data_IF_951648193993
#
_entry.id   IF_951648193993
#
_cell.length_a   1.000
_cell.length_b   1.000
_cell.length_c   1.000
_cell.angle_alpha   90.00
_cell.angle_beta   90.00
_cell.angle_gamma   90.00
#
_symmetry.space_group_name_H-M   'P 1'
#
loop_
_entity.id
_entity.type
_entity.pdbx_description
1 polymer ?
#
# COMPACT_ATOMS: atom_id res chain seq x y z
N UNK A 1 -56.72 -8.75 45.20
CA UNK A 1 -56.10 -7.35 45.86
C UNK A 1 -54.89 -7.85 47.07
N UNK A 2 -53.48 -7.68 46.05
CA UNK A 2 -52.88 -7.67 46.97
C UNK A 2 -52.23 -7.91 48.34
N UNK A 3 -50.83 -8.10 48.81
CA UNK A 3 -49.85 -8.15 48.30
C UNK A 3 -48.74 -9.06 49.44
N UNK A 4 -47.20 -9.03 49.15
CA UNK A 4 -46.00 -9.51 49.55
C UNK A 4 -45.77 -10.75 50.13
N UNK A 5 -44.30 -10.92 50.55
CA UNK A 5 -43.06 -11.24 50.57
C UNK A 5 -42.26 -12.53 50.84
N UNK A 6 -41.42 -12.88 50.21
CA UNK A 6 -39.87 -12.35 50.77
C UNK A 6 -39.35 -13.23 50.28
N UNK A 7 -37.95 -13.46 49.41
CA UNK A 7 -36.66 -14.47 49.14
C UNK A 7 -36.61 -15.62 49.04
N UNK A 8 -36.13 -15.75 47.72
CA UNK A 8 -34.30 -16.52 47.94
C UNK A 8 -33.57 -16.37 46.91
N UNK A 9 -32.35 -15.15 46.62
CA UNK A 9 -32.09 -15.20 44.99
C UNK A 9 -30.53 -15.89 45.47
N UNK A 10 -29.57 -16.81 45.19
CA UNK A 10 -28.36 -17.04 45.45
C UNK A 10 -27.43 -16.27 44.63
N UNK A 11 -26.43 -15.83 45.05
CA UNK A 11 -25.39 -15.04 44.99
C UNK A 11 -24.32 -15.39 43.39
N UNK A 12 -23.65 -13.94 43.30
CA UNK A 12 -22.77 -13.92 42.20
C UNK A 12 -21.85 -14.60 41.86
N UNK A 13 -21.38 -14.99 40.83
CA UNK A 13 -20.13 -15.37 40.26
C UNK A 13 -19.89 -14.32 39.15
N UNK A 14 -18.63 -13.91 39.16
CA UNK A 14 -17.09 -12.96 38.77
C UNK A 14 -17.80 -13.03 37.62
N UNK A 15 -18.06 -11.68 36.80
CA UNK A 15 -17.87 -10.83 35.65
C UNK A 15 -16.41 -10.82 35.93
N UNK A 16 -15.52 -11.05 35.15
CA UNK A 16 -14.23 -10.33 34.78
C UNK A 16 -14.14 -9.33 34.20
N UNK A 17 -14.01 -7.91 35.02
CA UNK A 17 -13.72 -6.75 34.23
C UNK A 17 -12.43 -6.61 33.43
N UNK A 18 -13.12 -7.35 32.01
CA UNK A 18 -11.90 -6.81 31.07
C UNK A 18 -11.87 -5.67 30.35
N UNK A 19 -10.73 -4.62 30.65
CA UNK A 19 -10.13 -3.76 30.02
C UNK A 19 -10.04 -3.49 29.29
N UNK A 20 -10.99 -2.83 28.38
CA UNK A 20 -10.64 -2.42 26.91
C UNK A 20 -9.52 -1.47 26.65
N UNK A 21 -8.47 -1.88 25.62
CA UNK A 21 -7.44 -0.67 25.03
C UNK A 21 -8.23 0.17 24.79
N UNK A 22 -8.38 1.60 24.59
CA UNK A 22 -8.62 2.64 23.78
C UNK A 22 -7.17 3.48 23.84
N UNK A 23 -6.42 3.42 22.55
CA UNK A 23 -5.47 4.44 22.53
C UNK A 23 -6.11 5.13 21.26
N UNK A 24 -6.40 6.67 21.74
CA UNK A 24 -6.65 7.99 20.64
C UNK A 24 -5.66 8.26 20.09
N UNK A 25 -5.71 8.12 19.06
CA UNK A 25 -4.82 8.77 17.63
C UNK A 25 -6.19 9.49 17.22
N UNK A 26 -6.26 10.55 16.68
CA UNK A 26 -6.86 11.61 15.93
C UNK A 26 -8.08 11.29 15.83
N UNK A 27 -9.05 11.64 17.05
CA UNK A 27 -10.54 11.33 16.63
C UNK A 27 -11.32 10.34 16.50
N UNK A 28 -10.39 9.32 15.29
CA UNK A 28 -11.31 8.09 14.50
C UNK A 28 -10.51 6.78 15.66
N UNK A 29 -11.32 6.07 16.37
CA UNK A 29 -11.40 4.95 17.13
C UNK A 29 -11.23 3.70 16.15
N UNK A 30 -9.78 3.42 16.19
CA UNK A 30 -9.48 2.03 15.85
C UNK A 30 -9.47 1.07 16.23
N UNK A 31 -10.74 0.35 15.68
CA UNK A 31 -10.59 -1.36 17.14
C UNK A 31 -9.69 -2.24 16.37
N UNK A 32 -8.60 -2.16 17.45
CA UNK A 32 -7.47 -3.05 17.30
C UNK A 32 -8.02 -4.35 17.99
N UNK A 33 -8.40 -5.74 16.87
CA UNK A 33 -8.35 -7.02 17.25
C UNK A 33 -7.62 -7.12 18.80
N UNK A 34 -8.41 -7.80 19.71
CA UNK A 34 -7.34 -8.52 20.75
C UNK A 34 -6.82 -9.84 20.20
N UNK A 35 -5.73 -9.97 20.55
CA UNK A 35 -4.43 -10.95 20.13
C UNK A 35 -5.19 -12.48 20.43
N UNK A 36 -5.92 -13.18 19.80
CA UNK A 36 -6.72 -14.44 20.06
C UNK A 36 -5.11 -15.35 20.07
N UNK A 37 -4.08 -15.22 21.30
CA UNK A 37 -3.37 -17.08 21.56
C UNK A 37 -2.37 -15.95 22.74
N UNK A 38 -2.66 -15.66 23.77
CA UNK A 38 -1.54 -15.54 25.08
C UNK A 38 -0.45 -16.59 25.15
N UNK A 39 -0.81 -17.60 24.76
CA UNK A 39 0.20 -19.17 24.10
C UNK A 39 1.88 -19.03 23.52
N UNK A 40 1.57 -18.25 22.47
CA UNK A 40 2.70 -18.04 21.53
C UNK A 40 3.45 -16.41 21.77
N UNK A 41 2.83 -16.21 22.84
CA UNK A 41 3.28 -15.16 23.18
C UNK A 41 4.34 -14.80 23.93
N UNK A 42 4.51 -15.57 25.08
CA UNK A 42 5.34 -16.24 26.10
C UNK A 42 6.97 -16.28 25.61
N UNK A 43 6.93 -16.86 24.14
CA UNK A 43 8.53 -17.77 23.75
C UNK A 43 8.72 -16.94 22.21
N UNK A 44 7.47 -16.50 21.72
CA UNK A 44 7.54 -16.06 20.26
C UNK A 44 8.39 -14.75 20.30
N UNK A 45 9.61 -14.84 19.61
CA UNK A 45 10.66 -13.57 19.40
C UNK A 45 9.92 -12.88 18.46
N UNK A 46 8.77 -13.15 17.62
CA UNK A 46 8.17 -12.98 16.49
C UNK A 46 7.00 -11.39 17.01
N UNK A 47 7.38 -11.09 18.68
CA UNK A 47 7.04 -9.54 18.73
C UNK A 47 7.70 -8.23 18.20
N UNK A 48 6.78 -7.05 17.65
CA UNK A 48 7.67 -5.99 17.38
C UNK A 48 8.24 -5.90 18.71
N UNK A 49 9.29 -4.75 18.64
CA UNK A 49 10.15 -4.42 18.88
C UNK A 49 9.14 -2.78 19.68
N UNK A 50 9.80 -2.36 20.45
CA UNK A 50 9.36 -0.75 20.53
C UNK A 50 9.81 -0.38 19.57
N UNK A 51 11.04 -0.09 18.62
CA UNK A 51 11.43 0.45 17.87
C UNK A 51 10.83 0.56 16.20
N UNK A 52 10.57 -0.82 16.21
CA UNK A 52 9.65 -1.79 15.55
C UNK A 52 8.15 -1.07 15.44
N UNK A 53 7.82 -0.85 16.45
CA UNK A 53 5.97 -0.36 16.27
C UNK A 53 6.49 1.30 16.09
N UNK A 54 7.52 2.14 17.00
CA UNK A 54 7.05 3.60 16.50
C UNK A 54 7.57 3.65 15.38
N UNK A 55 8.74 3.11 14.48
CA UNK A 55 9.28 3.00 12.73
C UNK A 55 7.34 2.47 12.40
N UNK A 56 6.61 1.52 12.42
CA UNK A 56 5.44 1.29 11.69
C UNK A 56 4.63 2.73 11.61
N UNK A 57 4.68 2.57 12.46
CA UNK A 57 3.36 3.87 12.88
C UNK A 57 4.09 5.64 12.23
N UNK A 58 5.35 5.95 12.09
CA UNK A 58 5.65 6.72 11.32
C UNK A 58 5.39 6.57 9.72
N UNK A 59 6.09 5.53 9.57
CA UNK A 59 5.60 5.08 7.91
C UNK A 59 4.00 4.91 7.66
N UNK A 60 2.92 4.54 8.79
CA UNK A 60 1.78 4.57 8.46
C UNK A 60 1.24 6.45 8.51
N UNK A 61 1.65 6.85 9.24
CA UNK A 61 1.39 8.25 8.85
C UNK A 61 2.02 9.17 8.30
N UNK A 62 3.46 9.13 7.70
CA UNK A 62 3.50 9.70 6.53
C UNK A 62 3.02 8.97 5.51
N UNK A 63 2.73 7.50 5.12
CA UNK A 63 1.53 7.93 3.72
C UNK A 63 0.04 8.23 4.20
N UNK A 64 -0.19 8.46 5.18
CA UNK A 64 -1.66 8.69 5.64
C UNK A 64 -1.90 10.36 5.36
N UNK A 65 -0.66 11.03 5.55
CA UNK A 65 -0.62 12.45 5.56
C UNK A 65 -0.21 12.84 4.30
N UNK A 66 0.02 11.99 3.12
CA UNK A 66 -0.25 12.63 1.47
C UNK A 66 -1.66 12.46 0.81
N UNK A 67 -2.53 12.10 1.92
CA UNK A 67 -4.00 12.17 1.75
C UNK A 67 -4.67 11.95 0.40
N UNK A 68 -3.92 10.83 -0.52
CA UNK A 68 -3.73 10.36 -1.81
C UNK A 68 -5.65 9.84 -1.54
N UNK A 69 -6.33 9.31 -0.47
CA UNK A 69 -7.70 8.69 -1.47
C UNK A 69 -8.56 9.74 -1.08
N UNK A 70 -8.27 11.30 -0.77
CA UNK A 70 -9.17 12.24 -0.67
C UNK A 70 -9.14 13.35 -2.08
N UNK A 71 -7.93 13.21 -1.92
CA UNK A 71 -7.57 13.42 -3.89
C UNK A 71 -8.14 13.24 -4.95
N UNK A 72 -8.04 11.41 -4.83
CA UNK A 72 -8.30 10.81 -5.82
C UNK A 72 -10.11 10.57 -6.09
N UNK A 73 -10.61 10.80 -4.68
CA UNK A 73 -12.16 11.31 -4.76
C UNK A 73 -12.86 12.20 -4.97
N UNK A 74 -11.78 13.01 -4.65
CA UNK A 74 -12.26 14.70 -5.47
C UNK A 74 -12.13 14.45 -7.21
N UNK A 75 -10.88 14.23 -7.61
CA UNK A 75 -10.75 14.00 -9.02
C UNK A 75 -11.74 13.11 -9.58
N UNK A 76 -12.04 12.02 -8.90
CA UNK A 76 -13.22 11.15 -9.52
C UNK A 76 -14.53 11.84 -9.76
N UNK A 77 -15.11 12.85 -8.64
CA UNK A 77 -15.96 13.56 -8.35
C UNK A 77 -16.39 14.46 -9.71
N UNK A 78 -15.24 15.33 -9.58
CA UNK A 78 -14.53 16.49 -10.83
C UNK A 78 -15.19 15.56 -12.43
N UNK A 79 -13.96 14.19 -12.49
CA UNK A 79 -14.50 13.83 -13.65
C UNK A 79 -16.25 13.44 -13.96
N UNK A 80 -16.31 13.08 -13.03
CA UNK A 80 -18.23 12.82 -12.95
C UNK A 80 -19.07 13.66 -13.37
N UNK A 81 -18.21 15.03 -12.99
CA UNK A 81 -19.35 16.40 -12.97
C UNK A 81 -18.79 17.02 -14.75
N UNK A 82 -17.83 16.55 -15.03
CA UNK A 82 -17.68 17.09 -16.39
C UNK A 82 -18.73 16.49 -17.25
N UNK A 83 -19.18 17.16 -18.66
CA UNK A 83 -20.28 16.60 -19.75
C UNK A 83 -19.62 15.41 -20.52
N UNK A 84 -20.49 14.21 -20.70
CA UNK A 84 -19.59 13.14 -21.29
C UNK A 84 -18.87 13.27 -22.24
N UNK A 85 -18.80 14.25 -23.16
CA UNK A 85 -17.74 14.64 -24.68
C UNK A 85 -16.28 15.03 -23.50
N UNK A 86 -16.29 15.53 -22.29
CA UNK A 86 -15.00 15.70 -21.78
C UNK A 86 -14.69 14.55 -20.85
N UNK A 87 -15.10 13.52 -20.18
CA UNK A 87 -15.49 12.85 -19.48
C UNK A 87 -13.87 11.39 -20.06
N UNK A 88 -13.99 11.46 -21.19
CA UNK A 88 -13.24 10.29 -22.29
C UNK A 88 -12.15 11.47 -22.46
N UNK A 89 -11.90 12.36 -22.50
CA UNK A 89 -10.19 13.14 -23.02
C UNK A 89 -9.55 12.57 -22.03
N UNK A 90 -8.37 12.05 -22.77
CA UNK A 90 -7.35 11.45 -22.34
C UNK A 90 -6.56 12.79 -21.29
N UNK A 91 -6.69 13.10 -21.31
CA UNK A 91 -6.31 14.84 -20.57
C UNK A 91 -6.93 14.22 -19.16
N UNK A 92 -8.20 14.09 -18.81
CA UNK A 92 -8.63 14.04 -17.97
C UNK A 92 -8.77 12.63 -16.89
N UNK A 93 -8.07 11.95 -18.02
CA UNK A 93 -7.95 10.26 -17.08
C UNK A 93 -6.95 9.88 -16.67
N UNK A 94 -5.68 11.12 -17.71
CA UNK A 94 -4.24 10.91 -17.40
C UNK A 94 -4.07 11.81 -16.06
N UNK A 95 -4.90 12.88 -15.90
CA UNK A 95 -4.77 13.19 -14.48
C UNK A 95 -5.08 12.33 -13.65
N UNK A 96 -6.04 11.93 -13.29
CA UNK A 96 -6.20 10.58 -12.38
C UNK A 96 -5.70 9.63 -12.24
N UNK A 97 -4.74 9.14 -13.20
CA UNK A 97 -3.56 7.90 -13.02
C UNK A 97 -2.62 8.72 -12.82
N UNK A 98 -2.26 9.71 -13.46
CA UNK A 98 -1.01 11.08 -12.22
C UNK A 98 -0.90 11.09 -10.90
N UNK A 99 -2.16 11.11 -10.21
CA UNK A 99 -2.60 11.21 -8.64
C UNK A 99 -2.59 10.19 -8.15
N UNK A 100 -3.15 8.50 -8.81
CA UNK A 100 -2.72 7.90 -8.40
C UNK A 100 -1.35 7.01 -8.24
N UNK A 101 -0.32 7.43 -9.08
CA UNK A 101 0.86 7.09 -9.15
C UNK A 101 1.76 8.13 -8.47
N UNK A 102 1.52 9.36 -8.10
CA UNK A 102 2.56 10.63 -7.85
C UNK A 102 2.60 10.65 -6.35
N UNK A 103 1.92 9.28 -5.66
CA UNK A 103 2.43 9.52 -3.83
C UNK A 103 3.08 8.74 -3.52
N UNK A 104 3.91 7.16 -4.56
CA UNK A 104 4.49 7.00 -3.87
C UNK A 104 6.00 7.70 -3.41
N UNK A 105 6.57 8.52 -4.81
CA UNK A 105 8.06 9.26 -4.38
C UNK A 105 8.15 10.28 -3.03
N UNK A 106 7.41 10.87 -2.91
CA UNK A 106 6.89 11.88 -1.64
C UNK A 106 7.03 10.48 -0.42
N UNK A 107 6.68 9.61 -0.42
CA UNK A 107 6.55 9.04 0.78
C UNK A 107 8.05 8.28 0.61
N UNK A 108 8.75 7.81 -0.26
CA UNK A 108 10.03 7.14 -0.26
C UNK A 108 11.15 8.04 0.17
N UNK A 109 10.52 9.45 -0.22
CA UNK A 109 11.75 10.45 0.20
C UNK A 109 11.21 11.44 1.68
N UNK A 110 10.41 10.61 2.41
CA UNK A 110 10.47 11.13 3.43
C UNK A 110 10.99 10.15 4.66
N UNK A 111 11.48 8.80 3.89
CA UNK A 111 11.88 8.03 4.70
C UNK A 111 13.57 8.23 5.41
N UNK A 112 14.20 7.93 6.42
CA UNK A 112 15.50 8.14 6.67
C UNK A 112 16.17 7.28 5.98
N UNK A 113 15.76 6.09 5.87
CA UNK A 113 16.34 5.38 4.86
C UNK A 113 16.85 5.20 3.89
N UNK A 114 15.98 6.35 3.07
CA UNK A 114 16.13 6.49 1.78
C UNK A 114 17.51 7.75 1.72
N UNK A 115 17.38 8.65 2.52
CA UNK A 115 18.36 9.52 2.80
C UNK A 115 19.94 8.85 3.01
N UNK A 116 20.18 7.44 3.69
CA UNK A 116 20.93 7.03 3.98
C UNK A 116 22.20 6.26 3.00
N UNK A 117 20.88 6.16 1.80
CA UNK A 117 21.93 5.62 0.40
C UNK A 117 22.82 6.64 -0.20
N UNK A 118 23.49 5.91 -0.94
CA UNK A 118 24.23 6.85 -1.91
C UNK A 118 23.55 7.86 -3.11
N UNK A 119 23.97 9.20 -3.16
CA UNK A 119 22.82 9.51 -4.17
C UNK A 119 22.48 8.41 -5.56
N UNK A 120 23.77 7.66 -6.08
CA UNK A 120 23.43 7.03 -7.33
C UNK A 120 22.70 5.99 -7.10
N UNK A 121 22.69 5.10 -6.00
CA UNK A 121 21.71 4.24 -5.68
C UNK A 121 19.91 4.72 -5.16
N UNK A 122 20.14 5.87 -4.77
CA UNK A 122 18.52 6.87 -5.07
C UNK A 122 18.10 7.28 -6.00
N UNK A 123 19.52 7.37 -7.13
CA UNK A 123 18.43 7.79 -8.38
C UNK A 123 17.92 6.49 -8.95
N UNK A 124 18.83 5.55 -8.62
CA UNK A 124 18.31 3.96 -9.39
C UNK A 124 17.16 3.23 -8.80
N UNK A 125 16.59 4.01 -7.38
CA UNK A 125 15.64 3.39 -6.59
C UNK A 125 14.38 4.21 -7.52
N UNK A 126 14.43 5.05 -7.78
CA UNK A 126 13.39 5.86 -8.48
C UNK A 126 13.27 5.54 -10.14
N UNK A 127 14.30 5.60 -10.45
CA UNK A 127 13.96 5.10 -12.04
C UNK A 127 13.54 3.17 -12.00
N UNK A 128 13.81 2.87 -11.12
CA UNK A 128 13.74 1.14 -11.45
C UNK A 128 12.67 0.62 -10.75
N UNK A 129 12.39 1.00 -9.47
CA UNK A 129 11.13 0.39 -8.38
C UNK A 129 9.72 1.73 -8.53
N UNK A 130 10.17 2.79 -8.66
CA UNK A 130 9.09 3.88 -8.74
C UNK A 130 7.86 3.16 -9.59
N UNK A 131 7.80 2.58 -10.87
CA UNK A 131 7.03 2.48 -11.42
C UNK A 131 6.05 0.81 -11.00
N UNK A 132 6.74 -0.27 -10.45
CA UNK A 132 5.78 -1.51 -10.10
C UNK A 132 5.48 -0.77 -8.39
N UNK A 133 6.48 -0.28 -7.77
CA UNK A 133 5.61 0.19 -6.94
C UNK A 133 4.86 0.87 -7.12
N UNK A 134 4.55 2.33 -7.71
CA UNK A 134 3.51 3.45 -8.11
C UNK A 134 2.44 2.36 -8.38
N UNK A 135 2.37 1.22 -9.10
CA UNK A 135 1.27 0.72 -9.64
C UNK A 135 0.74 -0.38 -8.93
N UNK A 136 1.50 -0.79 -7.81
CA UNK A 136 0.72 -1.51 -6.42
C UNK A 136 -0.25 -0.60 -5.75
N UNK A 137 0.68 0.60 -5.36
CA UNK A 137 0.29 1.64 -4.82
C UNK A 137 -1.05 2.46 -5.41
N UNK A 138 -1.27 2.23 -6.80
CA UNK A 138 -2.27 2.99 -7.42
C UNK A 138 -3.51 1.99 -7.71
N UNK A 139 -3.29 0.26 -7.29
CA UNK A 139 -4.23 -0.50 -7.40
C UNK A 139 -4.77 -0.54 -5.86
N UNK A 140 -3.86 -0.53 -5.35
CA UNK A 140 -4.28 -0.60 -3.37
C UNK A 140 -5.47 0.93 -3.21
N UNK A 141 -5.03 2.47 -3.46
CA UNK A 141 -6.03 3.28 -3.96
C UNK A 141 -6.83 2.77 -4.84
N UNK A 142 -6.92 2.11 -6.00
CA UNK A 142 -8.27 1.99 -6.77
C UNK A 142 -9.25 0.88 -5.97
N UNK A 143 -9.11 0.31 -5.20
CA UNK A 143 -9.80 -0.15 -4.32
C UNK A 143 -10.39 0.29 -2.98
N UNK A 144 -9.60 0.84 -1.97
CA UNK A 144 -9.88 2.34 -1.00
C UNK A 144 -10.74 2.95 -1.60
N UNK A 145 -10.93 3.53 -2.93
CA UNK A 145 -11.47 4.34 -3.52
C UNK A 145 -13.07 4.05 -4.37
N UNK A 146 -12.91 2.76 -4.31
CA UNK A 146 -13.62 1.67 -5.21
C UNK A 146 -14.15 2.19 -6.47
N UNK A 147 -12.97 2.73 -7.35
CA UNK A 147 -12.87 3.23 -8.83
C UNK A 147 -14.02 2.37 -9.73
N UNK A 148 -13.54 1.21 -9.38
CA UNK A 148 -14.65 0.70 -11.02
C UNK A 148 -16.15 0.34 -10.36
N UNK A 149 -16.52 1.44 -9.35
CA UNK A 149 -18.25 1.08 -8.93
C UNK A 149 -18.16 2.94 -9.77
N UNK A 150 -17.60 3.66 -9.80
CA UNK A 150 -17.58 4.84 -10.54
C UNK A 150 -17.80 4.23 -11.92
N UNK A 151 -18.97 4.62 -12.30
CA UNK A 151 -19.58 4.16 -13.82
C UNK A 151 -18.53 5.51 -14.57
N UNK A 152 -18.03 6.56 -14.48
CA UNK A 152 -17.71 7.24 -15.34
C UNK A 152 -16.15 6.57 -15.44
N UNK A 153 -15.48 6.39 -14.29
CA UNK A 153 -14.02 6.02 -14.59
C UNK A 153 -14.17 4.61 -15.15
N UNK A 154 -15.09 3.61 -14.64
CA UNK A 154 -14.94 2.49 -15.39
C UNK A 154 -15.50 2.04 -16.71
N UNK A 155 -16.42 3.30 -17.27
CA UNK A 155 -16.51 3.57 -18.68
C UNK A 155 -15.39 3.96 -19.61
N UNK A 156 -14.55 5.03 -18.73
CA UNK A 156 -13.46 5.49 -19.63
C UNK A 156 -11.94 4.65 -19.39
N UNK A 157 -11.98 4.23 -18.32
CA UNK A 157 -10.70 2.92 -18.33
C UNK A 157 -11.34 2.07 -19.30
N UNK A 158 -12.32 1.08 -19.06
CA UNK A 158 -12.48 -0.04 -20.54
C UNK A 158 -12.15 0.67 -22.35
N UNK A 159 -12.92 2.25 -22.29
CA UNK A 159 -12.34 2.66 -23.68
C UNK A 159 -11.20 2.44 -23.98
N UNK A 160 -9.93 2.86 -22.88
CA UNK A 160 -8.68 3.10 -23.17
C UNK A 160 -7.93 1.95 -23.41
N UNK A 161 -8.12 1.08 -22.53
CA UNK A 161 -7.42 -0.01 -22.02
C UNK A 161 -7.88 -1.24 -22.43
N UNK A 162 -9.43 -1.19 -22.79
CA UNK A 162 -9.76 -2.89 -23.41
C UNK A 162 -10.69 -3.55 -22.46
N UNK A 163 -11.80 -3.92 -22.54
CA UNK A 163 -13.09 -4.54 -21.33
C UNK A 163 -11.61 -5.75 -20.80
N UNK A 164 -11.09 -6.32 -21.39
CA UNK A 164 -10.63 -7.92 -21.52
C UNK A 164 -9.38 -7.24 -20.27
N UNK A 165 -8.44 -6.26 -20.30
CA UNK A 165 -7.54 -5.52 -19.20
C UNK A 165 -8.22 -5.24 -18.01
N UNK A 166 -9.24 -4.18 -18.47
CA UNK A 166 -9.78 -3.90 -17.10
C UNK A 166 -10.76 -4.96 -16.07
N UNK A 167 -11.51 -6.11 -16.64
CA UNK A 167 -11.58 -7.42 -15.73
C UNK A 167 -10.30 -7.74 -15.23
N UNK A 168 -9.25 -8.32 -15.95
CA UNK A 168 -7.89 -8.37 -15.33
C UNK A 168 -7.80 -7.31 -14.08
N UNK A 169 -7.56 -6.44 -14.49
CA UNK A 169 -7.03 -5.38 -12.83
C UNK A 169 -8.72 -5.18 -12.17
N UNK A 170 -9.35 -5.39 -12.01
CA UNK A 170 -10.82 -5.46 -11.10
C UNK A 170 -10.49 -6.83 -10.42
N UNK A 171 -9.88 -7.88 -11.26
CA UNK A 171 -10.05 -9.21 -10.33
C UNK A 171 -8.81 -9.04 -9.75
N UNK A 172 -7.65 -8.99 -10.45
CA UNK A 172 -6.74 -8.47 -9.12
C UNK A 172 -6.81 -7.73 -8.17
N UNK A 173 -7.54 -6.81 -8.54
CA UNK A 173 -7.66 -5.60 -7.10
C UNK A 173 -8.56 -6.16 -5.84
N UNK A 174 -9.27 -6.82 -6.57
CA UNK A 174 -10.76 -7.48 -5.60
C UNK A 174 -9.44 -8.80 -4.38
N UNK A 175 -8.42 -9.30 -5.20
CA UNK A 175 -7.29 -9.78 -4.29
C UNK A 175 -6.88 -9.21 -3.14
N UNK A 176 -6.83 -8.35 -2.88
CA UNK A 176 -5.80 -7.50 -2.21
C UNK A 176 -6.06 -7.56 -0.84
N UNK A 177 -5.01 -7.56 0.02
CA UNK A 177 -5.61 -8.16 1.36
C UNK A 177 -6.43 -6.63 1.79
N UNK A 178 -7.40 -6.55 2.88
CA UNK A 178 -8.27 -5.92 3.55
C UNK A 178 -7.73 -5.40 4.46
N UNK A 179 -7.05 -5.47 5.21
CA UNK A 179 -5.56 -4.45 6.04
C UNK A 179 -4.85 -3.60 5.34
N UNK A 180 -5.28 -2.46 5.06
CA UNK A 180 -4.53 -1.26 3.72
C UNK A 180 -3.18 -0.71 4.99
N UNK A 181 -2.84 -1.45 6.27
CA UNK A 181 -1.44 -1.65 6.66
C UNK A 181 -0.60 -2.13 6.17
N UNK A 182 -0.79 -3.37 5.57
CA UNK A 182 0.04 -4.63 5.14
C UNK A 182 0.57 -4.13 3.77
N UNK A 183 -0.55 -3.62 3.16
CA UNK A 183 -0.24 -3.42 1.70
C UNK A 183 0.74 -1.61 1.73
N UNK A 184 0.33 -0.98 2.65
CA UNK A 184 1.66 0.38 3.24
C UNK A 184 3.12 -0.01 3.48
N UNK A 185 3.12 -1.02 4.25
CA UNK A 185 4.22 -1.52 4.78
C UNK A 185 4.65 -2.61 3.11
N UNK A 186 4.56 -3.67 2.59
CA UNK A 186 4.40 -4.15 1.34
C UNK A 186 4.94 -3.26 0.30
N UNK A 187 4.30 -1.94 0.28
CA UNK A 187 5.10 -1.10 -0.89
C UNK A 187 6.10 -0.57 -0.29
N UNK A 188 7.18 -0.35 0.67
CA UNK A 188 8.06 0.05 1.49
C UNK A 188 8.70 -0.73 0.89
N UNK A 189 8.74 -1.85 1.11
CA UNK A 189 9.53 -3.39 0.77
C UNK A 189 9.80 -3.51 -0.76
N UNK A 190 9.00 -3.24 -1.54
CA UNK A 190 8.72 -2.94 -3.23
C UNK A 190 9.46 -1.55 -3.30
N UNK A 191 9.35 -0.13 -2.96
CA UNK A 191 10.06 0.85 -3.20
C UNK A 191 11.46 0.21 -2.45
N UNK A 192 12.23 -0.35 -1.53
CA UNK A 192 13.39 -0.71 -1.49
C UNK A 192 13.95 -1.79 -2.31
N UNK A 193 13.43 -3.06 -2.99
CA UNK A 193 13.61 -3.68 -3.51
C UNK A 193 14.95 -3.48 -4.55
N UNK A 194 16.36 -4.66 -4.21
CA UNK A 194 17.10 -4.55 -4.85
C UNK A 194 16.70 -5.19 -6.85
N UNK A 195 15.70 -5.66 -6.86
CA UNK A 195 15.22 -6.66 -7.87
C UNK A 195 13.74 -5.79 -8.87
N UNK A 196 13.48 -4.45 -8.40
CA UNK A 196 12.31 -4.19 -9.19
C UNK A 196 12.57 -3.83 -10.54
N UNK A 197 13.86 -3.95 -10.78
CA UNK A 197 13.94 -3.81 -12.66
C UNK A 197 12.83 -4.92 -13.41
N UNK A 198 12.56 -5.49 -13.39
CA UNK A 198 11.62 -6.52 -14.51
C UNK A 198 10.88 -5.94 -15.05
N UNK A 199 10.30 -5.38 -14.93
CA UNK A 199 9.66 -4.55 -16.18
C UNK A 199 10.09 -3.58 -16.97
N UNK A 200 10.96 -3.13 -16.73
CA UNK A 200 12.07 -2.69 -17.61
C UNK A 200 13.10 -3.29 -17.93
N UNK A 201 12.89 -4.16 -19.27
CA UNK A 201 14.22 -4.81 -19.60
C UNK A 201 14.85 -3.67 -20.81
N UNK A 202 16.14 -3.33 -20.07
CA UNK A 202 16.80 -2.34 -20.43
C UNK A 202 17.99 -3.25 -20.59
N UNK A 203 18.80 -3.28 -21.89
CA UNK A 203 19.86 -4.23 -22.59
C UNK A 203 21.09 -3.32 -21.78
N UNK A 204 20.91 -2.28 -21.15
CA UNK A 204 22.26 -1.38 -20.82
C UNK A 204 22.04 -0.92 -19.52
N UNK A 205 21.01 -1.43 -18.54
CA UNK A 205 21.19 -1.14 -17.19
C UNK A 205 21.53 -2.14 -16.53
N UNK A 206 23.28 -2.18 -15.42
CA UNK A 206 23.84 -3.16 -15.06
C UNK A 206 23.35 -3.65 -13.90
N UNK A 207 22.45 -4.41 -13.93
CA UNK A 207 21.69 -5.00 -13.05
C UNK A 207 23.05 -5.31 -11.81
N UNK A 208 23.87 -5.59 -11.76
CA UNK A 208 24.92 -5.89 -10.90
C UNK A 208 25.24 -4.65 -9.77
N UNK A 209 24.63 -3.83 -10.03
CA UNK A 209 25.35 -2.27 -9.29
C UNK A 209 23.74 -2.13 -7.91
N UNK A 210 23.10 -2.80 -8.70
CA UNK A 210 21.68 -2.47 -7.78
C UNK A 210 22.19 -4.31 -6.64
N UNK A 211 22.29 -5.31 -7.43
CA UNK A 211 22.70 -6.07 -6.35
C UNK A 211 23.72 -6.39 -5.41
N UNK A 212 24.41 -5.34 -5.70
CA UNK A 212 25.73 -5.45 -4.87
C UNK A 212 25.69 -4.22 -3.71
N UNK A 213 24.26 -3.69 -3.46
CA UNK A 213 24.12 -2.62 -2.20
C UNK A 213 23.65 -3.79 -1.48
N UNK A 214 24.34 -3.97 -0.35
CA UNK A 214 24.03 -4.43 1.06
C UNK A 214 23.26 -3.79 1.86
N UNK A 215 23.39 -2.30 1.72
CA UNK A 215 22.47 -1.83 2.61
C UNK A 215 21.32 -1.40 2.25
N UNK A 216 21.24 -1.73 0.78
CA UNK A 216 19.48 -1.91 -0.21
C UNK A 216 19.23 -3.22 0.60
N UNK A 217 19.66 -3.89 0.44
CA UNK A 217 19.03 -5.65 1.02
C UNK A 217 18.36 -5.73 2.31
N UNK A 218 19.47 -5.08 3.18
CA UNK A 218 19.69 -4.68 4.70
C UNK A 218 18.21 -3.80 4.96
N UNK A 219 18.31 -2.40 4.38
CA UNK A 219 16.93 -1.69 4.52
C UNK A 219 15.48 -2.43 3.93
N UNK A 220 15.48 -3.23 3.24
CA UNK A 220 14.11 -4.16 2.48
C UNK A 220 13.88 -5.29 3.70
N UNK A 221 14.96 -5.88 4.14
CA UNK A 221 14.85 -6.65 5.15
C UNK A 221 14.27 -6.19 6.34
N UNK A 222 14.81 -5.63 6.86
CA UNK A 222 13.88 -4.26 7.94
C UNK A 222 12.73 -4.17 7.96
N UNK A 223 11.93 -3.56 6.54
CA UNK A 223 10.62 -3.50 6.19
C UNK A 223 9.62 -4.89 6.05
N UNK A 224 10.29 -6.27 5.40
CA UNK A 224 10.56 -7.61 5.13
C UNK A 224 10.01 -8.20 6.56
N UNK A 225 10.88 -7.92 7.41
CA UNK A 225 10.80 -8.67 8.96
C UNK A 225 9.62 -7.49 9.84
N UNK A 226 9.68 -6.58 9.34
CA UNK A 226 8.58 -6.05 10.35
C UNK A 226 6.91 -6.35 9.70
N UNK A 227 7.03 -6.22 8.48
CA UNK A 227 5.74 -7.07 7.70
C UNK A 227 5.39 -8.43 8.51
N UNK A 228 6.38 -9.47 8.51
CA UNK A 228 6.18 -10.47 8.60
C UNK A 228 5.67 -10.35 10.08
N UNK A 229 6.65 -10.17 11.22
CA UNK A 229 6.05 -9.81 12.47
C UNK A 229 4.59 -9.29 13.01
N UNK A 230 4.53 -8.33 11.94
CA UNK A 230 3.33 -8.01 12.18
C UNK A 230 1.68 -8.49 11.67
N UNK A 231 1.86 -9.70 10.48
CA UNK A 231 1.01 -10.57 10.03
C UNK A 231 1.14 -11.26 11.33
N UNK A 232 2.11 -12.11 11.94
CA UNK A 232 2.41 -13.24 13.29
C UNK A 232 1.43 -12.61 14.38
N UNK A 233 1.52 -11.44 14.63
CA UNK A 233 1.05 -10.39 15.32
C UNK A 233 -0.39 -10.25 15.57
N UNK A 234 -1.04 -10.21 14.18
CA UNK A 234 -2.16 -9.99 13.80
C UNK A 234 -3.32 -11.26 13.68
N UNK A 235 -2.37 -12.23 12.77
CA UNK A 235 -3.42 -13.70 12.61
C UNK A 235 -2.65 -14.83 13.06
N UNK A 236 -1.86 -14.84 14.04
CA UNK A 236 -0.81 -16.23 13.94
C UNK A 236 0.10 -16.47 13.00
N UNK A 237 1.01 -17.48 13.41
CA UNK A 237 1.61 -18.06 11.91
C UNK A 237 1.16 -18.92 11.15
N UNK A 238 -0.27 -19.31 11.22
CA UNK A 238 -1.20 -20.19 10.17
C UNK A 238 -1.32 -19.32 9.71
N UNK A 239 -2.06 -18.40 9.58
CA UNK A 239 -2.79 -17.30 8.74
C UNK A 239 -1.94 -16.42 8.43
N UNK A 240 -0.98 -15.96 8.55
CA UNK A 240 0.20 -14.99 8.26
C UNK A 240 0.94 -15.50 6.65
N UNK A 241 1.50 -17.22 6.90
CA UNK A 241 2.02 -17.31 6.02
C UNK A 241 0.82 -17.37 4.53
N UNK A 242 -0.35 -17.29 4.41
CA UNK A 242 -1.19 -17.56 2.97
C UNK A 242 -0.85 -15.94 2.87
N UNK A 243 -1.41 -14.93 3.93
CA UNK A 243 -1.58 -13.91 3.47
C UNK A 243 -0.25 -13.39 3.01
N UNK A 244 1.02 -13.49 3.39
CA UNK A 244 2.46 -12.83 2.76
C UNK A 244 2.74 -13.57 1.59
N UNK A 245 2.15 -14.90 1.12
CA UNK A 245 2.37 -15.73 0.12
C UNK A 245 1.19 -14.58 -1.23
N UNK A 246 0.03 -14.33 -0.40
CA UNK A 246 -0.99 -13.40 -1.46
C UNK A 246 -0.34 -12.27 -1.92
N UNK A 247 0.20 -11.05 -0.92
CA UNK A 247 0.74 -10.35 -1.62
C UNK A 247 2.04 -10.35 -1.87
N UNK A 248 2.93 -11.51 -2.06
CA UNK A 248 3.62 -11.76 -3.47
C UNK A 248 2.83 -12.05 -4.31
N UNK A 249 2.11 -13.19 -4.55
CA UNK A 249 1.76 -13.67 -5.64
C UNK A 249 0.40 -12.15 -6.35
N UNK A 250 0.10 -11.28 -5.32
CA UNK A 250 -0.71 -10.18 -6.42
C UNK A 250 0.35 -9.01 -6.96
N UNK A 251 1.98 -8.74 -6.32
CA UNK A 251 2.44 -8.74 -7.13
C UNK A 251 2.95 -9.25 -8.66
N UNK A 252 3.04 -10.68 -8.90
CA UNK A 252 3.46 -11.15 -10.09
C UNK A 252 2.36 -10.95 -10.87
N UNK A 253 1.25 -11.23 -10.48
CA UNK A 253 -0.08 -11.21 -10.92
C UNK A 253 -0.02 -9.66 -11.97
N UNK A 254 0.30 -9.00 -11.16
CA UNK A 254 0.32 -6.85 -11.60
C UNK A 254 1.04 -7.12 -12.00
N UNK A 255 2.66 -7.53 -12.35
CA UNK A 255 3.79 -7.58 -13.00
C UNK A 255 3.24 -7.87 -14.45
N UNK A 256 2.57 -9.36 -14.63
CA UNK A 256 1.61 -9.74 -15.50
C UNK A 256 0.78 -8.99 -16.47
N UNK A 257 0.03 -8.13 -15.36
CA UNK A 257 -0.95 -7.02 -16.39
C UNK A 257 -0.28 -5.80 -16.80
N UNK A 258 1.08 -5.53 -16.14
CA UNK A 258 1.62 -4.39 -16.45
C UNK A 258 1.81 -4.92 -18.12
N UNK A 259 3.12 -5.86 -18.26
CA UNK A 259 3.05 -6.02 -19.63
C UNK A 259 2.06 -6.10 -20.40
N UNK A 260 1.11 -6.22 -20.42
CA UNK A 260 0.01 -5.89 -21.44
C UNK A 260 -0.25 -4.36 -21.65
N UNK A 261 0.09 -3.79 -20.72
CA UNK A 261 0.17 -1.83 -20.27
C UNK A 261 1.25 -1.53 -21.00
N UNK A 262 2.42 -2.21 -21.35
CA UNK A 262 3.89 -1.64 -22.05
C UNK A 262 3.68 -1.08 -23.36
N UNK A 263 2.96 -1.99 -24.09
CA UNK A 263 2.86 -1.11 -25.81
C UNK A 263 2.03 0.08 -25.73
N UNK A 264 1.73 0.62 -24.60
CA UNK A 264 1.14 1.87 -25.17
C UNK A 264 1.90 3.54 -24.69
N UNK A 265 1.94 3.72 -25.99
CA UNK A 265 2.51 5.05 -25.58
C UNK A 265 2.40 6.25 -24.46
N UNK A 266 1.18 6.52 -24.27
CA UNK A 266 0.46 7.23 -23.20
C UNK A 266 0.94 6.60 -21.92
N UNK A 267 1.08 5.60 -21.35
CA UNK A 267 1.71 5.05 -20.10
C UNK A 267 3.11 6.12 -20.47
N UNK A 268 4.16 5.57 -21.14
CA UNK A 268 5.70 6.11 -21.11
C UNK A 268 5.16 7.67 -20.81
N UNK A 269 4.58 8.78 -20.80
CA UNK A 269 4.50 9.83 -21.01
C UNK A 269 4.33 10.07 -19.95
N UNK A 270 3.47 9.17 -18.76
CA UNK A 270 2.97 9.72 -17.57
C UNK A 270 3.99 9.00 -16.23
N UNK A 271 4.41 7.88 -17.01
CA UNK A 271 5.66 6.98 -15.75
C UNK A 271 6.88 8.09 -15.88
N UNK A 272 6.91 8.88 -17.47
CA UNK A 272 8.51 9.21 -17.21
C UNK A 272 8.45 10.93 -16.79
N UNK A 273 7.03 11.60 -16.87
CA UNK A 273 6.76 13.05 -16.21
C UNK A 273 7.08 13.23 -14.82
N UNK A 274 6.37 11.68 -14.29
CA UNK A 274 6.61 11.23 -12.72
C UNK A 274 7.90 11.00 -12.49
N UNK A 275 9.01 10.32 -13.08
CA UNK A 275 10.01 10.11 -12.63
C UNK A 275 11.03 11.31 -13.17
N UNK A 276 10.93 12.30 -14.02
CA UNK A 276 11.55 13.37 -14.47
C UNK A 276 11.40 14.08 -13.29
N UNK A 277 10.18 14.48 -12.89
CA UNK A 277 9.88 15.53 -11.62
C UNK A 277 10.36 15.05 -10.72
N UNK A 278 10.57 13.55 -10.07
CA UNK A 278 10.84 13.45 -8.68
C UNK A 278 12.02 13.20 -8.96
N UNK A 279 13.01 12.61 -10.28
CA UNK A 279 14.50 13.02 -10.17
C UNK A 279 15.16 14.41 -10.62
N UNK A 280 14.23 15.50 -10.63
CA UNK A 280 14.64 17.28 -10.17
C UNK A 280 14.55 17.52 -9.13
N UNK A 281 13.65 17.08 -8.12
CA UNK A 281 13.45 17.46 -6.50
C UNK A 281 14.87 17.06 -6.43
N UNK A 282 15.36 15.57 -6.42
CA UNK A 282 15.97 14.99 -5.54
C UNK A 282 17.85 15.90 -6.11
N UNK A 283 18.17 16.12 -7.41
CA UNK A 283 18.90 17.14 -8.10
C UNK A 283 19.21 18.52 -7.00
N UNK A 284 18.26 19.21 -6.83
CA UNK A 284 17.59 20.68 -6.20
C UNK A 284 18.25 20.43 -4.76
N UNK A 285 18.01 19.61 -4.04
CA UNK A 285 18.15 19.45 -2.47
C UNK A 285 19.47 18.82 -2.34
N UNK A 286 20.69 18.95 -2.83
CA UNK A 286 22.00 18.59 -2.99
C UNK A 286 22.80 20.01 -3.15
#
# INVERSE_FOLDING_TARGET
>A
MDPKLIRNIPDSSTISKDEQYVQTIDNKRILLPRPLSLSLLRNDRSALTTNEWTLLSNFLHAFDQQNAFTRIQYSLAELSSLPPKLRLKLSEVTNVLRELFSNVGPIIERSPDFHSLPVDTRQLLINHNLFVTGAVNAFFLCREVDIFHNMTAFNASNQLYGSELIAECRRNIAQYDSNGSLIKIFIFILAFSSSCSIVKYDNQVNITIMSSSINLVRIQNVYATMLWKYLVYLYGFKEAVPRFTRLVKNVLDLIRILTWITPNETRDLVVDSIVTETGRALVIAD
#
